data_IF_913674641817
#
_entry.id   IF_913674641817
#
_cell.length_a   1.000
_cell.length_b   1.000
_cell.length_c   1.000
_cell.angle_alpha   90.00
_cell.angle_beta   90.00
_cell.angle_gamma   90.00
#
_symmetry.space_group_name_H-M   'P 1'
#
loop_
_entity.id
_entity.type
_entity.pdbx_description
1 polymer ?
#
# COMPACT_ATOMS: atom_id res chain seq x y z
N UNK A 1 69.00 58.06 19.73
CA UNK A 1 70.72 58.09 19.20
C UNK A 1 70.02 57.55 17.87
N UNK A 2 70.02 59.09 16.63
CA UNK A 2 70.61 59.43 15.55
C UNK A 2 70.49 58.30 14.64
N UNK A 3 70.23 58.57 13.63
CA UNK A 3 70.42 59.22 12.39
C UNK A 3 70.46 58.60 10.90
N UNK A 4 69.57 58.98 10.69
CA UNK A 4 69.89 59.73 9.53
C UNK A 4 70.78 58.72 8.06
N UNK A 5 70.35 59.28 6.62
CA UNK A 5 70.07 59.98 6.19
C UNK A 5 70.24 59.74 4.48
N UNK A 6 69.26 59.31 3.53
CA UNK A 6 69.03 60.36 2.07
C UNK A 6 70.39 59.07 1.12
N UNK A 7 70.24 59.11 -0.09
CA UNK A 7 69.50 60.26 -1.13
C UNK A 7 69.52 59.00 -2.66
N UNK A 8 68.47 59.34 -3.63
CA UNK A 8 68.18 59.91 -4.62
C UNK A 8 69.06 59.42 -5.63
N UNK A 9 68.09 59.09 -6.42
CA UNK A 9 68.35 59.76 -7.93
C UNK A 9 68.50 58.64 -9.41
N UNK A 10 67.50 58.09 -9.95
CA UNK A 10 67.61 58.36 -11.29
C UNK A 10 68.29 57.28 -12.08
N UNK A 11 67.80 56.14 -12.86
CA UNK A 11 67.74 56.68 -14.42
C UNK A 11 66.77 55.72 -15.09
N UNK A 12 65.44 56.08 -15.97
CA UNK A 12 65.16 55.42 -17.29
C UNK A 12 65.41 54.19 -17.77
N UNK A 13 64.84 53.22 -18.34
CA UNK A 13 64.76 53.04 -19.68
C UNK A 13 63.37 51.74 -19.74
N UNK A 14 62.30 52.04 -20.21
CA UNK A 14 61.83 51.10 -21.36
C UNK A 14 61.71 49.29 -21.24
N UNK A 15 60.75 48.96 -21.18
CA UNK A 15 60.31 47.22 -21.52
C UNK A 15 58.76 46.73 -21.24
N UNK A 16 58.39 46.92 -22.26
CA UNK A 16 56.98 46.72 -22.41
C UNK A 16 56.81 45.52 -21.92
N UNK A 17 55.38 45.80 -20.40
CA UNK A 17 55.09 44.69 -20.22
C UNK A 17 53.69 44.56 -21.17
N UNK A 18 53.62 43.13 -21.14
CA UNK A 18 52.34 42.47 -21.63
C UNK A 18 51.57 41.76 -20.80
N UNK A 19 50.39 42.65 -20.58
CA UNK A 19 49.48 42.18 -19.61
C UNK A 19 48.50 41.48 -19.90
N UNK A 20 48.83 39.86 -19.11
CA UNK A 20 47.79 38.92 -19.57
C UNK A 20 46.77 39.15 -18.56
N UNK A 21 45.65 39.65 -19.05
CA UNK A 21 44.07 39.78 -18.77
C UNK A 21 43.64 37.99 -18.63
N UNK A 22 43.75 37.67 -17.08
CA UNK A 22 43.23 36.49 -16.94
C UNK A 22 41.68 36.66 -16.62
N UNK A 23 41.02 36.28 -18.09
CA UNK A 23 39.23 36.32 -17.81
C UNK A 23 38.97 35.19 -17.54
N UNK A 24 39.20 35.38 -15.56
CA UNK A 24 37.98 34.18 -15.34
C UNK A 24 36.14 34.47 -15.44
N UNK A 25 36.35 32.99 -16.45
CA UNK A 25 34.62 32.90 -16.73
C UNK A 25 34.12 32.25 -15.29
N UNK A 26 33.73 32.77 -14.76
CA UNK A 26 32.83 32.66 -13.76
C UNK A 26 31.58 32.11 -14.22
N UNK A 27 31.27 30.62 -14.67
CA UNK A 27 29.77 29.89 -14.94
C UNK A 27 29.16 30.19 -13.73
N UNK A 28 28.06 31.22 -14.10
CA UNK A 28 27.25 30.97 -13.27
C UNK A 28 26.27 29.64 -13.60
N UNK A 29 26.60 28.63 -12.85
CA UNK A 29 25.32 27.84 -13.01
C UNK A 29 23.82 28.86 -12.64
N UNK A 30 23.16 29.09 -13.35
CA UNK A 30 21.72 29.66 -13.39
C UNK A 30 21.22 28.17 -13.08
N UNK A 31 20.86 28.02 -11.66
CA UNK A 31 20.55 26.98 -10.82
C UNK A 31 18.64 27.60 -11.48
N UNK A 32 18.27 26.91 -12.18
CA UNK A 32 16.60 27.25 -12.98
C UNK A 32 15.90 27.04 -11.56
N UNK A 33 15.19 29.07 -11.50
CA UNK A 33 14.27 28.33 -10.19
C UNK A 33 13.39 27.64 -10.55
N UNK A 34 12.81 26.29 -9.56
CA UNK A 34 12.20 25.57 -9.62
C UNK A 34 10.52 26.30 -10.03
N UNK A 35 9.86 26.10 -10.66
CA UNK A 35 8.94 26.56 -11.33
C UNK A 35 7.55 26.35 -10.48
N UNK A 36 7.10 27.76 -9.78
CA UNK A 36 6.46 27.94 -8.76
C UNK A 36 5.02 27.30 -9.23
N UNK A 37 4.71 25.76 -8.71
CA UNK A 37 2.95 25.45 -9.44
C UNK A 37 1.90 26.82 -9.02
N UNK A 38 0.82 27.04 -10.19
CA UNK A 38 -0.52 28.13 -10.12
C UNK A 38 -1.33 26.68 -9.51
N UNK A 39 -1.67 26.45 -8.17
CA UNK A 39 -2.75 25.63 -8.13
C UNK A 39 -4.22 25.90 -8.28
N UNK A 40 -4.97 25.15 -8.73
CA UNK A 40 -6.49 25.81 -9.18
C UNK A 40 -6.96 25.45 -8.02
N UNK A 41 -6.51 24.81 -6.99
CA UNK A 41 -7.36 24.83 -5.84
C UNK A 41 -6.34 24.37 -4.67
N UNK A 42 -6.29 25.11 -3.22
CA UNK A 42 -5.59 24.86 -2.76
C UNK A 42 -6.23 24.44 -1.44
N UNK A 43 -7.02 24.64 -0.52
CA UNK A 43 -7.75 24.31 0.32
C UNK A 43 -8.44 22.56 -0.27
N UNK A 44 -7.99 21.24 0.24
CA UNK A 44 -8.48 20.08 0.18
C UNK A 44 -8.82 19.58 1.56
N UNK A 45 -9.73 18.34 1.44
CA UNK A 45 -10.57 17.76 2.32
C UNK A 45 -9.91 15.97 1.88
N UNK A 46 -9.41 15.43 2.83
CA UNK A 46 -8.74 14.35 2.29
C UNK A 46 -9.10 12.98 3.14
N UNK A 47 -9.73 12.23 2.53
CA UNK A 47 -10.40 11.25 3.46
C UNK A 47 -9.42 9.95 3.98
N UNK A 48 -9.43 9.39 5.31
CA UNK A 48 -8.83 8.18 5.84
C UNK A 48 -9.51 7.17 6.86
N UNK A 49 -9.34 5.67 6.49
CA UNK A 49 -9.49 4.71 7.64
C UNK A 49 -8.27 4.96 8.83
N UNK A 50 -8.62 4.24 9.82
CA UNK A 50 -7.94 4.62 10.56
C UNK A 50 -7.29 3.17 11.13
N UNK A 51 -6.01 3.34 10.30
CA UNK A 51 -4.93 2.08 10.26
C UNK A 51 -3.60 2.55 9.58
N UNK A 52 -2.57 2.44 10.11
CA UNK A 52 -0.59 2.58 10.55
C UNK A 52 -0.88 3.23 8.73
N UNK A 53 -0.94 2.06 7.70
CA UNK A 53 -0.81 2.71 6.29
C UNK A 53 -1.84 4.20 5.68
N UNK A 54 -2.42 4.65 6.42
CA UNK A 54 -2.73 6.20 6.09
C UNK A 54 -1.24 6.88 6.55
N UNK A 55 -0.26 6.52 7.27
CA UNK A 55 0.88 7.18 7.64
C UNK A 55 1.55 8.72 6.74
N UNK A 56 1.44 7.82 5.04
CA UNK A 56 1.51 9.35 4.38
C UNK A 56 1.29 10.56 4.50
N UNK A 57 -0.59 10.54 4.90
CA UNK A 57 -1.33 11.74 4.55
C UNK A 57 -1.09 12.70 6.41
N UNK A 58 -0.75 11.08 7.25
CA UNK A 58 -0.45 12.13 8.49
C UNK A 58 0.90 12.41 8.71
N UNK A 59 1.72 12.38 8.18
CA UNK A 59 2.98 12.40 8.06
C UNK A 59 3.27 14.04 7.28
N UNK A 60 2.88 13.85 6.06
CA UNK A 60 2.70 15.11 4.69
C UNK A 60 1.75 16.56 5.79
N UNK A 61 0.85 16.43 6.40
CA UNK A 61 0.33 16.91 7.74
C UNK A 61 1.33 17.80 8.65
N UNK A 62 1.81 16.78 9.23
CA UNK A 62 2.01 16.91 10.78
C UNK A 62 3.72 17.61 10.65
N UNK A 63 4.10 17.28 9.49
CA UNK A 63 5.73 17.59 8.75
C UNK A 63 5.54 19.21 8.05
N UNK A 64 4.44 19.56 7.72
CA UNK A 64 4.04 20.81 6.62
C UNK A 64 4.47 20.16 5.02
N UNK A 65 4.50 18.95 4.98
CA UNK A 65 4.98 19.02 3.40
C UNK A 65 3.31 19.35 2.54
N UNK A 66 2.80 19.59 3.02
CA UNK A 66 1.41 20.11 2.16
C UNK A 66 1.25 21.71 2.42
N UNK A 67 1.78 22.50 3.59
CA UNK A 67 1.87 23.56 3.41
C UNK A 67 3.62 24.54 2.27
N UNK A 68 4.09 23.85 2.48
CA UNK A 68 5.73 23.61 1.99
C UNK A 68 5.16 23.36 0.15
N UNK A 69 4.19 23.21 -0.40
CA UNK A 69 3.44 22.88 -1.54
C UNK A 69 1.82 23.68 -1.68
N UNK A 70 1.71 24.59 -0.73
CA UNK A 70 0.70 25.74 -1.08
C UNK A 70 -0.74 24.91 -0.12
N UNK A 71 -0.81 23.59 -0.22
CA UNK A 71 -1.77 22.97 0.38
C UNK A 71 -2.10 23.38 1.52
N UNK A 72 -3.66 24.08 1.92
CA UNK A 72 -4.14 23.62 3.32
C UNK A 72 -5.18 22.33 3.08
N UNK A 73 -4.43 21.14 3.64
CA UNK A 73 -5.41 20.14 4.09
C UNK A 73 -5.72 19.99 5.01
N UNK A 74 -7.17 19.07 5.24
CA UNK A 74 -8.03 18.90 6.24
C UNK A 74 -8.00 17.37 6.09
N UNK A 75 -7.79 16.45 7.02
CA UNK A 75 -7.87 15.03 7.25
C UNK A 75 -8.88 14.58 8.23
N UNK A 76 -10.17 13.82 7.22
CA UNK A 76 -10.93 13.25 7.65
C UNK A 76 -11.41 11.92 7.69
N UNK A 77 -11.84 11.60 9.28
CA UNK A 77 -11.58 9.75 9.58
C UNK A 77 -13.01 9.52 8.90
N UNK A 78 -12.85 8.11 8.31
CA UNK A 78 -14.35 7.84 7.71
C UNK A 78 -14.44 6.05 8.43
N UNK A 79 -15.88 5.98 8.59
CA UNK A 79 -16.39 4.88 9.64
C UNK A 79 -16.07 3.46 8.76
N UNK A 80 -16.21 3.30 7.32
CA UNK A 80 -15.25 2.60 6.56
C UNK A 80 -15.52 2.82 4.82
N UNK A 81 -14.96 2.01 3.84
CA UNK A 81 -14.51 1.96 2.97
C UNK A 81 -15.38 2.21 1.56
N UNK A 82 -17.03 2.20 2.14
CA UNK A 82 -17.83 2.48 0.71
C UNK A 82 -18.00 3.92 1.47
N UNK A 83 -18.25 4.47 2.25
CA UNK A 83 -18.36 6.01 3.07
C UNK A 83 -17.36 6.66 2.05
N UNK A 84 -16.16 6.22 2.60
CA UNK A 84 -15.25 6.70 2.48
C UNK A 84 -14.79 6.97 0.63
N UNK A 85 -15.46 5.52 -0.07
CA UNK A 85 -15.15 6.03 -1.82
C UNK A 85 -16.37 7.21 -2.33
N UNK A 86 -17.70 6.68 -1.59
CA UNK A 86 -18.83 7.57 -1.95
C UNK A 86 -18.61 9.04 -1.42
N UNK A 87 -17.77 9.64 -0.76
CA UNK A 87 -17.64 10.84 -0.25
C UNK A 87 -16.55 11.64 -1.51
N UNK A 88 -15.82 10.14 -1.93
CA UNK A 88 -15.17 10.89 -2.84
C UNK A 88 -15.44 11.37 -4.50
N UNK A 89 -16.41 9.95 -4.62
CA UNK A 89 -17.24 10.09 -5.48
C UNK A 89 -18.08 11.70 -6.12
N UNK A 90 -18.85 11.76 -4.91
CA UNK A 90 -19.55 13.27 -4.67
C UNK A 90 -18.76 14.31 -4.75
N UNK A 91 -17.73 14.28 -4.56
CA UNK A 91 -16.41 15.78 -4.11
C UNK A 91 -16.69 16.27 -2.38
N UNK A 92 -17.41 15.40 -2.31
CA UNK A 92 -17.26 16.21 -0.62
C UNK A 92 -15.77 15.76 -0.13
N UNK A 93 -15.49 14.76 -0.35
CA UNK A 93 -13.96 14.48 -0.29
C UNK A 93 -12.89 15.14 -1.51
N UNK A 94 -11.89 15.64 -1.53
CA UNK A 94 -11.25 16.08 -3.00
C UNK A 94 -10.65 14.47 -3.12
N UNK A 95 -10.00 13.78 -2.34
CA UNK A 95 -8.77 12.27 -2.75
C UNK A 95 -9.08 11.70 -0.99
N UNK A 96 -8.43 10.35 -1.17
CA UNK A 96 -8.72 9.66 -0.30
C UNK A 96 -7.28 8.47 -0.28
N UNK A 97 -7.10 8.17 1.24
CA UNK A 97 -6.60 7.04 1.43
C UNK A 97 -6.91 5.41 0.84
N UNK A 98 -7.56 4.70 -0.07
CA UNK A 98 -7.95 3.72 -0.80
C UNK A 98 -7.47 2.12 -0.66
N UNK A 99 -8.23 1.55 -0.79
CA UNK A 99 -8.02 0.44 -0.72
C UNK A 99 -7.29 0.23 -2.55
N UNK A 100 -6.41 -0.50 -2.98
CA UNK A 100 -5.48 -0.38 -3.87
C UNK A 100 -6.89 -0.80 -5.49
N UNK A 101 -8.18 -1.91 -4.85
CA UNK A 101 -8.93 -2.34 -5.49
C UNK A 101 -10.20 -1.47 -5.52
N UNK A 102 -9.82 -0.69 -5.10
CA UNK A 102 -11.15 0.08 -5.28
C UNK A 102 -11.51 0.81 -7.02
N UNK A 103 -10.20 1.83 -6.68
CA UNK A 103 -10.27 2.56 -7.83
C UNK A 103 -10.85 1.76 -8.96
N UNK A 104 -10.01 0.56 -10.04
CA UNK A 104 -9.80 -0.64 -10.10
C UNK A 104 -11.80 -0.86 -10.62
N UNK A 105 -12.54 -1.36 -8.92
CA UNK A 105 -13.49 -1.82 -9.14
C UNK A 105 -14.58 -0.43 -10.25
N UNK A 106 -14.56 0.47 -8.89
CA UNK A 106 -15.50 1.60 -9.44
C UNK A 106 -15.24 2.00 -11.24
N UNK A 107 -14.15 1.97 -11.67
CA UNK A 107 -13.70 2.18 -12.91
C UNK A 107 -14.31 0.69 -13.76
N UNK A 108 -14.20 -0.51 -13.30
CA UNK A 108 -15.36 -1.59 -14.30
C UNK A 108 -16.83 -1.41 -13.82
N UNK A 109 -17.15 -0.69 -12.91
CA UNK A 109 -18.07 -0.69 -12.43
C UNK A 109 -19.19 -2.06 -11.96
N UNK A 110 -17.99 -2.57 -10.70
CA UNK A 110 -17.99 -3.37 -9.73
C UNK A 110 -18.48 -2.63 -8.76
N UNK A 111 -19.93 -2.58 -8.23
CA UNK A 111 -20.52 -1.84 -7.21
C UNK A 111 -20.96 -0.52 -7.49
N UNK A 112 -20.37 0.57 -7.09
CA UNK A 112 -20.47 1.92 -7.59
C UNK A 112 -19.59 2.30 -8.88
N UNK A 113 -20.42 2.80 -10.07
CA UNK A 113 -19.25 3.17 -11.21
C UNK A 113 -19.17 4.39 -10.96
N UNK A 114 -17.58 4.98 -11.38
CA UNK A 114 -17.36 6.14 -11.47
C UNK A 114 -15.89 5.74 -11.63
N UNK A 115 -15.07 6.87 -12.42
CA UNK A 115 -13.91 6.75 -12.95
C UNK A 115 -12.69 7.19 -11.82
N UNK A 116 -12.30 6.48 -10.88
CA UNK A 116 -11.44 6.82 -10.01
C UNK A 116 -9.69 6.30 -10.30
N UNK A 117 -8.78 7.20 -10.29
CA UNK A 117 -7.42 7.22 -10.78
C UNK A 117 -6.82 7.68 -9.40
N UNK A 118 -5.50 7.20 -9.90
CA UNK A 118 -4.61 7.02 -8.49
C UNK A 118 -3.25 7.64 -9.51
N UNK A 119 -2.39 8.65 -8.82
CA UNK A 119 -1.06 8.67 -8.85
C UNK A 119 0.01 8.31 -7.98
N UNK A 120 -0.58 7.65 -6.73
CA UNK A 120 0.49 7.10 -5.94
C UNK A 120 0.04 6.34 -4.66
N UNK A 121 0.97 5.13 -5.23
CA UNK A 121 0.86 4.44 -4.30
C UNK A 121 1.21 4.07 -2.53
N UNK A 122 0.93 3.69 -1.89
CA UNK A 122 0.63 4.49 0.15
C UNK A 122 2.05 3.71 0.37
N UNK A 123 1.73 2.05 0.23
CA UNK A 123 2.63 1.47 0.83
C UNK A 123 2.67 0.07 0.11
N UNK A 124 3.75 -1.01 0.46
CA UNK A 124 3.40 -2.21 0.91
C UNK A 124 3.33 -2.79 1.80
N UNK A 125 3.15 -3.94 1.58
CA UNK A 125 2.54 -5.06 2.86
C UNK A 125 1.52 -4.34 4.23
N UNK A 126 1.94 -5.07 5.53
CA UNK A 126 1.37 -3.86 6.12
C UNK A 126 0.24 -4.29 6.56
N UNK A 127 -0.18 -5.77 6.36
CA UNK A 127 -1.79 -6.31 6.90
C UNK A 127 -1.43 -8.03 7.34
N UNK A 128 -1.87 -8.66 8.31
CA UNK A 128 -2.02 -9.91 8.86
C UNK A 128 -3.55 -10.38 9.06
N UNK A 129 -3.10 -11.93 8.93
CA UNK A 129 -4.30 -12.61 9.40
C UNK A 129 -4.44 -13.11 10.70
N UNK A 130 -5.19 -12.78 11.20
CA UNK A 130 -5.56 -13.18 12.67
C UNK A 130 -6.17 -14.51 13.25
N UNK A 131 -5.96 -15.43 14.01
CA UNK A 131 -7.06 -16.21 14.25
C UNK A 131 -7.40 -16.00 15.80
N UNK A 132 -8.53 -16.61 16.01
CA UNK A 132 -9.11 -16.69 17.40
C UNK A 132 -8.17 -17.54 18.32
N UNK A 133 -8.06 -17.62 19.84
CA UNK A 133 -6.86 -18.38 20.67
C UNK A 133 -7.49 -19.80 20.71
N UNK A 134 -8.81 -20.19 20.33
CA UNK A 134 -9.71 -21.35 20.18
C UNK A 134 -9.12 -21.71 18.95
N UNK A 135 -9.59 -20.99 17.70
CA UNK A 135 -8.62 -21.74 16.77
C UNK A 135 -7.41 -22.06 16.53
N UNK A 136 -6.36 -21.07 17.23
CA UNK A 136 -4.92 -21.46 17.75
C UNK A 136 -4.94 -22.61 17.83
N UNK A 137 -5.20 -22.91 19.42
CA UNK A 137 -5.37 -24.26 19.58
C UNK A 137 -5.32 -25.45 19.04
N UNK A 138 -6.36 -25.66 18.19
CA UNK A 138 -6.70 -26.35 17.22
C UNK A 138 -5.53 -26.43 16.46
N UNK A 139 -5.33 -25.14 15.40
CA UNK A 139 -4.23 -25.28 14.36
C UNK A 139 -3.10 -25.67 14.74
N UNK A 140 -2.21 -25.18 15.90
CA UNK A 140 -0.98 -25.13 16.39
C UNK A 140 -0.61 -26.77 16.26
N UNK A 141 -1.30 -27.43 16.30
CA UNK A 141 -0.89 -28.96 16.43
C UNK A 141 -0.16 -29.75 15.02
N UNK A 142 -0.98 -28.51 14.06
CA UNK A 142 -0.03 -28.78 12.59
C UNK A 142 0.77 -27.52 11.87
N UNK A 143 1.34 -26.91 12.53
CA UNK A 143 2.34 -25.93 12.77
C UNK A 143 3.49 -26.70 12.90
N UNK A 144 4.45 -26.69 11.91
CA UNK A 144 6.27 -27.18 12.21
C UNK A 144 6.29 -26.02 13.17
N UNK A 145 7.72 -26.28 13.92
CA UNK A 145 8.65 -25.94 14.93
C UNK A 145 10.03 -25.74 13.83
N UNK A 146 10.35 -24.52 14.15
CA UNK A 146 11.85 -24.15 13.38
C UNK A 146 12.99 -24.61 15.20
N UNK A 147 14.03 -24.44 14.46
CA UNK A 147 14.76 -25.13 15.12
C UNK A 147 15.18 -24.13 16.87
N UNK A 148 14.46 -23.21 17.16
CA UNK A 148 14.70 -22.99 18.48
C UNK A 148 13.46 -23.28 18.72
N UNK A 149 12.78 -24.04 18.68
CA UNK A 149 11.03 -24.53 18.86
C UNK A 149 10.10 -23.70 19.08
N UNK A 150 10.02 -22.63 18.37
CA UNK A 150 8.90 -21.63 17.97
C UNK A 150 8.24 -22.12 17.24
N UNK A 151 6.60 -21.55 16.14
CA UNK A 151 6.41 -21.84 15.26
C UNK A 151 7.52 -21.62 14.07
N UNK A 152 7.16 -22.42 13.12
CA UNK A 152 8.24 -21.57 11.64
C UNK A 152 7.06 -21.51 10.89
N UNK A 153 7.66 -19.88 10.53
CA UNK A 153 6.67 -19.01 9.75
C UNK A 153 7.80 -18.98 8.12
N UNK A 154 6.30 -18.99 6.93
CA UNK A 154 5.22 -18.47 7.00
C UNK A 154 4.22 -19.75 7.42
N UNK A 155 3.63 -19.43 8.01
CA UNK A 155 2.20 -20.63 8.79
C UNK A 155 1.43 -20.92 7.34
N UNK A 156 1.83 -21.86 6.81
CA UNK A 156 0.50 -22.40 5.66
C UNK A 156 -1.04 -22.38 6.15
N UNK A 157 -2.24 -22.42 4.91
CA UNK A 157 -3.62 -22.54 5.65
C UNK A 157 -3.59 -24.23 5.64
N UNK A 158 -2.83 -24.86 4.97
CA UNK A 158 -3.01 -26.13 5.47
C UNK A 158 -3.53 -26.86 6.62
N UNK A 159 -2.40 -26.23 7.49
CA UNK A 159 -2.16 -26.43 9.09
C UNK A 159 -3.76 -26.08 9.67
N UNK A 160 -4.63 -25.27 8.71
CA UNK A 160 -5.95 -24.57 9.04
C UNK A 160 -6.85 -25.73 8.63
N UNK A 161 -6.93 -26.13 7.50
CA UNK A 161 -7.86 -27.47 6.60
C UNK A 161 -8.28 -28.43 7.94
N UNK A 162 -7.70 -28.91 8.77
CA UNK A 162 -8.30 -29.93 9.85
C UNK A 162 -9.23 -29.09 10.64
N UNK A 163 -8.78 -27.56 10.94
CA UNK A 163 -10.42 -27.21 11.91
C UNK A 163 -11.21 -26.13 11.17
N UNK A 164 -11.20 -25.86 9.84
CA UNK A 164 -12.35 -26.00 9.07
C UNK A 164 -13.16 -27.10 8.86
N UNK A 165 -12.63 -28.20 8.38
CA UNK A 165 -13.44 -29.67 8.72
C UNK A 165 -14.27 -29.60 9.75
N UNK A 166 -13.26 -29.37 10.61
CA UNK A 166 -14.08 -29.68 11.75
C UNK A 166 -15.07 -29.30 12.24
N UNK A 167 -15.11 -27.96 12.13
CA UNK A 167 -16.38 -26.85 11.94
C UNK A 167 -17.46 -27.43 11.32
N UNK A 168 -17.04 -27.68 9.74
CA UNK A 168 -18.06 -28.51 8.99
C UNK A 168 -18.27 -29.62 9.58
N UNK A 169 -18.04 -30.63 10.22
CA UNK A 169 -18.44 -31.72 10.36
C UNK A 169 -19.48 -31.51 11.82
N UNK A 170 -18.90 -30.23 12.41
CA UNK A 170 -19.69 -30.37 13.59
C UNK A 170 -21.07 -29.23 13.29
N UNK A 171 -21.41 -29.08 11.84
CA UNK A 171 -22.27 -28.03 11.36
C UNK A 171 -22.32 -26.45 11.85
N UNK A 172 -21.34 -26.03 11.69
CA UNK A 172 -20.41 -25.08 12.57
C UNK A 172 -19.75 -23.73 10.98
N UNK A 173 -20.77 -22.91 11.21
CA UNK A 173 -19.69 -21.51 9.82
C UNK A 173 -18.67 -21.51 10.68
N UNK A 174 -17.68 -21.64 9.47
CA UNK A 174 -15.90 -20.88 9.77
C UNK A 174 -16.07 -19.16 9.37
N UNK A 175 -16.49 -18.70 10.06
CA UNK A 175 -16.54 -17.28 9.83
C UNK A 175 -15.32 -16.42 9.71
N UNK A 176 -14.52 -15.81 8.83
CA UNK A 176 -13.65 -15.34 9.12
C UNK A 176 -13.95 -13.56 8.37
N UNK A 177 -13.82 -12.58 9.11
CA UNK A 177 -13.62 -11.23 9.01
C UNK A 177 -12.37 -10.49 7.50
N UNK A 178 -13.08 -9.70 7.10
CA UNK A 178 -12.24 -9.29 5.71
C UNK A 178 -12.65 -7.58 5.44
N UNK A 179 -12.56 -6.48 4.91
CA UNK A 179 -12.19 -5.19 5.44
C UNK A 179 -13.45 -4.92 4.13
N UNK A 180 -13.33 -5.61 3.18
CA UNK A 180 -14.38 -4.81 2.05
C UNK A 180 -13.85 -5.85 0.57
N UNK A 181 -15.21 -6.25 0.02
CA UNK A 181 -14.59 -7.29 -1.16
C UNK A 181 -13.70 -6.68 -2.58
N UNK A 182 -13.18 -5.91 -2.24
CA UNK A 182 -12.66 -5.77 -3.77
C UNK A 182 -10.73 -5.14 -2.46
N UNK A 183 -10.94 -5.52 -1.28
CA UNK A 183 -9.94 -5.34 -0.91
C UNK A 183 -8.56 -6.46 -0.57
N UNK A 184 -7.05 -5.86 -0.66
CA UNK A 184 -6.23 -6.81 -0.45
C UNK A 184 -6.26 -7.75 0.40
N UNK A 185 -6.88 -7.30 1.76
CA UNK A 185 -7.43 -8.27 2.25
C UNK A 185 -8.24 -9.28 2.35
N UNK A 186 -9.17 -9.11 1.67
CA UNK A 186 -10.41 -9.90 0.82
C UNK A 186 -9.46 -11.07 0.03
N UNK A 187 -9.04 -10.27 -0.84
CA UNK A 187 -7.94 -11.49 -2.10
C UNK A 187 -6.75 -11.90 -1.37
N UNK A 188 -6.23 -11.59 -0.72
CA UNK A 188 -5.24 -12.61 0.26
C UNK A 188 -5.66 -13.59 1.59
N UNK A 189 -6.26 -13.15 2.16
CA UNK A 189 -7.07 -13.95 2.82
C UNK A 189 -7.69 -14.95 1.90
N UNK A 190 -7.91 -14.85 0.54
CA UNK A 190 -8.62 -15.97 -0.19
C UNK A 190 -7.84 -16.79 -0.98
N UNK A 191 -6.21 -15.87 -1.49
CA UNK A 191 -5.55 -16.60 -1.61
C UNK A 191 -4.58 -17.69 -0.82
N UNK A 192 -4.23 -17.07 0.78
CA UNK A 192 -3.76 -18.28 1.93
C UNK A 192 -4.90 -19.60 1.44
N UNK A 193 -6.56 -18.79 2.17
CA UNK A 193 -7.28 -20.36 1.82
C UNK A 193 -6.99 -21.05 0.88
N UNK A 194 -7.02 -20.85 -0.05
CA UNK A 194 -6.65 -21.56 -1.77
C UNK A 194 -5.77 -22.59 -1.80
N UNK A 195 -4.71 -21.37 -1.15
CA UNK A 195 -3.16 -22.13 -0.79
C UNK A 195 -3.06 -23.81 -0.10
N UNK A 196 -3.92 -24.01 0.84
CA UNK A 196 -4.12 -24.87 1.99
C UNK A 196 -5.80 -26.08 1.23
N UNK A 197 -6.16 -25.58 0.10
CA UNK A 197 -6.80 -26.34 -0.61
C UNK A 197 -8.48 -25.85 0.53
N UNK A 198 -8.57 -24.82 1.24
CA UNK A 198 -9.90 -24.41 1.44
C UNK A 198 -10.72 -23.36 0.56
N UNK A 199 -11.71 -23.81 0.26
CA UNK A 199 -12.59 -23.05 -0.98
C UNK A 199 -12.78 -21.86 0.02
N UNK A 200 -12.50 -20.66 -0.16
CA UNK A 200 -13.35 -18.86 0.59
C UNK A 200 -13.96 -18.87 -0.36
N UNK A 201 -14.93 -19.76 -1.18
CA UNK A 201 -16.42 -19.34 -2.19
C UNK A 201 -15.77 -17.87 -3.05
N UNK A 202 -17.02 -18.17 -3.66
CA UNK A 202 -17.17 -17.21 -5.10
C UNK A 202 -17.88 -15.65 -4.87
N UNK A 203 -17.95 -15.09 -5.88
CA UNK A 203 -18.86 -14.28 -6.57
C UNK A 203 -19.63 -14.44 -7.59
N UNK A 204 -20.59 -14.37 -7.54
CA UNK A 204 -21.68 -14.05 -8.77
C UNK A 204 -22.27 -12.92 -9.50
N UNK A 205 -23.10 -12.39 -10.52
CA UNK A 205 -23.83 -11.23 -10.54
C UNK A 205 -25.13 -11.59 -10.06
N UNK A 206 -25.49 -12.47 -9.09
CA UNK A 206 -26.40 -13.24 -8.93
C UNK A 206 -26.28 -13.21 -7.40
N UNK A 207 -25.46 -13.82 -6.64
CA UNK A 207 -24.69 -13.42 -5.60
C UNK A 207 -23.33 -12.56 -4.71
N UNK A 208 -23.18 -11.59 -4.87
CA UNK A 208 -22.32 -10.54 -4.58
C UNK A 208 -21.67 -10.75 -3.23
N UNK A 209 -22.42 -12.32 -2.56
CA UNK A 209 -21.55 -11.99 -0.85
C UNK A 209 -20.69 -12.75 -0.46
N UNK A 210 -19.81 -13.47 -2.23
CA UNK A 210 -18.85 -13.95 -2.07
C UNK A 210 -18.45 -15.78 -1.54
N UNK A 211 -19.77 -16.10 -1.18
CA UNK A 211 -19.70 -17.28 -0.30
C UNK A 211 -20.37 -18.22 -0.91
N UNK A 212 -20.31 -18.40 -2.65
CA UNK A 212 -20.91 -19.55 -3.15
C UNK A 212 -19.93 -20.94 -3.00
N UNK A 213 -20.17 -22.21 -2.57
CA UNK A 213 -19.73 -22.74 -2.19
C UNK A 213 -18.11 -22.83 -1.70
N UNK A 214 -18.46 -21.73 -0.85
CA UNK A 214 -17.22 -21.97 0.34
C UNK A 214 -17.13 -23.13 1.47
N UNK A 215 -15.77 -22.95 1.78
CA UNK A 215 -15.52 -23.75 3.16
C UNK A 215 -15.74 -22.96 4.37
N UNK A 216 -15.17 -21.48 3.85
CA UNK A 216 -15.36 -20.70 5.01
C UNK A 216 -15.95 -19.33 4.69
N UNK A 217 -16.56 -18.79 5.03
CA UNK A 217 -17.93 -17.64 5.21
C UNK A 217 -16.51 -16.05 5.66
N UNK A 218 -16.62 -15.49 4.53
CA UNK A 218 -15.66 -13.95 4.52
C UNK A 218 -16.77 -13.15 4.90
N UNK A 219 -16.72 -12.11 5.80
CA UNK A 219 -17.85 -11.12 6.29
C UNK A 219 -17.10 -9.46 6.31
N UNK A 220 -17.91 -8.39 5.91
CA UNK A 220 -16.86 -7.45 5.58
C UNK A 220 -17.22 -7.01 7.20
N UNK A 221 -16.25 -6.80 7.94
CA UNK A 221 -15.96 -5.98 9.01
C UNK A 221 -15.30 -4.58 9.08
N UNK A 222 -15.33 -3.88 9.55
CA UNK A 222 -14.70 -2.60 9.47
C UNK A 222 -12.76 -2.66 10.40
N UNK A 223 -11.90 -2.29 9.97
CA UNK A 223 -10.62 -2.38 10.55
C UNK A 223 -10.68 -2.42 12.20
N UNK A 224 -11.30 -0.99 12.71
CA UNK A 224 -11.09 -0.99 14.05
C UNK A 224 -12.00 -1.96 14.92
N UNK A 225 -12.91 -2.67 14.42
CA UNK A 225 -13.87 -3.39 14.65
C UNK A 225 -13.87 -4.92 14.75
N UNK A 226 -12.70 -5.38 14.21
CA UNK A 226 -12.15 -6.27 14.11
C UNK A 226 -11.90 -7.25 15.45
N UNK A 227 -10.74 -6.59 16.57
CA UNK A 227 -10.72 -7.10 17.64
C UNK A 227 -11.46 -7.72 18.13
N UNK A 228 -12.52 -6.51 18.46
CA UNK A 228 -13.96 -6.79 19.34
C UNK A 228 -15.04 -8.02 18.95
N UNK A 229 -15.00 -8.06 17.28
CA UNK A 229 -15.97 -8.99 16.65
C UNK A 229 -15.29 -10.39 16.72
N UNK A 230 -14.08 -10.40 17.22
CA UNK A 230 -13.41 -11.80 17.27
C UNK A 230 -13.44 -11.96 18.71
N UNK A 231 -13.54 -11.29 19.43
CA UNK A 231 -13.59 -11.47 20.97
C UNK A 231 -15.01 -12.25 21.36
N UNK A 232 -16.10 -11.28 20.46
CA UNK A 232 -17.33 -11.47 20.99
C UNK A 232 -17.65 -13.03 20.18
N UNK A 233 -16.80 -13.86 19.49
CA UNK A 233 -16.79 -14.89 18.73
C UNK A 233 -17.72 -14.79 17.40
N UNK A 234 -18.41 -13.45 16.93
CA UNK A 234 -19.08 -13.70 15.81
C UNK A 234 -18.22 -14.01 14.27
N UNK A 235 -16.61 -14.03 14.86
CA UNK A 235 -16.05 -14.03 13.34
C UNK A 235 -14.74 -15.10 14.23
N UNK A 236 -14.06 -15.82 14.05
CA UNK A 236 -13.18 -16.54 14.35
C UNK A 236 -11.92 -16.16 13.88
N UNK A 237 -11.36 -15.60 12.91
CA UNK A 237 -10.22 -15.11 12.58
C UNK A 237 -10.41 -13.50 11.52
N UNK A 238 -9.33 -13.25 10.33
CA UNK A 238 -9.94 -12.09 10.01
C UNK A 238 -8.23 -12.12 9.11
N UNK A 239 -8.79 -10.89 8.31
CA UNK A 239 -7.74 -10.43 7.31
C UNK A 239 -7.87 -8.68 8.02
N UNK A 240 -6.80 -8.01 8.15
CA UNK A 240 -6.77 -6.91 8.54
C UNK A 240 -5.72 -5.96 8.35
N UNK A 241 -5.20 -4.40 8.40
CA UNK A 241 -4.11 -4.00 8.19
C UNK A 241 -4.06 -3.59 9.85
N UNK A 242 -2.66 -3.46 10.08
CA UNK A 242 -1.95 -2.66 11.15
C UNK A 242 -2.83 -1.54 11.94
N UNK A 243 -3.33 -1.44 13.02
CA UNK A 243 -2.53 -2.28 14.24
C UNK A 243 -3.19 -2.93 14.58
N UNK A 244 -4.55 -3.88 13.88
CA UNK A 244 -5.03 -4.56 14.75
C UNK A 244 -5.65 -5.76 15.14
N UNK A 245 -4.27 -6.12 14.05
CA UNK A 245 -3.61 -7.76 14.09
C UNK A 245 -2.88 -7.28 15.78
N UNK A 246 -2.01 -6.31 15.82
CA UNK A 246 -1.15 -6.08 17.07
C UNK A 246 -2.47 -6.00 18.40
N UNK A 247 -3.16 -4.99 18.48
CA UNK A 247 -4.32 -5.27 19.25
C UNK A 247 -4.72 -6.27 19.65
N UNK A 248 -5.12 -7.22 19.04
CA UNK A 248 -5.73 -8.73 19.58
C UNK A 248 -4.45 -9.53 20.31
N UNK A 249 -3.71 -9.37 19.51
CA UNK A 249 -2.10 -10.26 20.39
C UNK A 249 -1.91 -9.17 22.29
N UNK A 250 -2.05 -7.89 22.06
CA UNK A 250 -2.03 -7.06 22.85
C UNK A 250 -3.18 -7.78 24.06
N UNK A 251 -4.30 -7.53 23.39
CA UNK A 251 -5.53 -7.73 24.60
C UNK A 251 -5.22 -9.68 24.75
N UNK A 252 -4.43 -10.82 24.14
CA UNK A 252 -4.37 -11.81 24.28
C UNK A 252 -5.61 -12.16 23.60
N UNK A 253 -6.43 -12.03 22.66
CA UNK A 253 -7.35 -12.80 21.99
C UNK A 253 -7.24 -13.70 20.54
N UNK A 254 -6.37 -13.35 20.22
CA UNK A 254 -5.97 -13.73 18.88
C UNK A 254 -4.42 -14.02 18.51
N UNK A 255 -3.97 -14.57 17.57
CA UNK A 255 -2.49 -15.09 17.17
C UNK A 255 -2.76 -14.62 15.52
N UNK A 256 -1.62 -13.36 15.16
CA UNK A 256 -1.48 -13.62 13.55
C UNK A 256 -0.57 -14.66 13.28
N UNK A 257 -1.58 -15.57 12.37
CA UNK A 257 -0.92 -16.93 11.75
C UNK A 257 -0.09 -16.54 10.45
N UNK A 258 -0.13 -15.43 9.60
CA UNK A 258 0.67 -15.03 8.80
C UNK A 258 0.20 -13.67 8.46
N UNK A 259 1.22 -12.67 8.01
CA UNK A 259 1.33 -11.54 7.46
C UNK A 259 1.46 -11.32 5.58
N UNK A 260 1.02 -10.51 5.24
CA UNK A 260 0.99 -10.30 3.76
C UNK A 260 2.40 -10.53 2.87
N UNK A 261 3.00 -9.80 4.06
CA UNK A 261 4.78 -9.85 3.47
C UNK A 261 4.75 -11.51 2.98
N UNK A 262 4.41 -11.84 4.05
CA UNK A 262 4.61 -14.10 4.01
C UNK A 262 3.64 -14.53 2.69
N UNK A 263 2.56 -13.83 2.36
CA UNK A 263 2.01 -14.35 1.41
C UNK A 263 1.82 -14.14 0.27
N UNK A 264 2.58 -13.02 0.22
CA UNK A 264 3.51 -12.38 -1.64
C UNK A 264 4.18 -11.18 -0.53
N UNK A 265 5.53 -11.55 -0.74
CA UNK A 265 6.83 -10.36 -0.77
C UNK A 265 6.31 -9.26 -1.17
N UNK A 266 6.26 -8.10 -0.73
CA UNK A 266 6.25 -6.75 -1.38
C UNK A 266 5.04 -6.26 -2.29
N UNK A 267 4.32 -7.31 -1.58
CA UNK A 267 2.90 -6.68 -2.16
C UNK A 267 2.39 -5.33 -1.87
N UNK A 268 1.26 -5.10 -3.24
CA UNK A 268 0.92 -3.64 -3.20
C UNK A 268 -0.02 -3.45 -1.97
N UNK A 269 -0.52 -2.45 -1.53
CA UNK A 269 -1.63 -2.44 -0.57
C UNK A 269 -2.31 -1.24 -0.35
N UNK A 270 -2.36 -0.42 0.13
CA UNK A 270 -2.93 1.19 -0.24
C UNK A 270 -3.06 1.88 -2.05
N UNK A 271 -3.52 2.99 -1.94
CA UNK A 271 -3.47 3.89 -3.40
C UNK A 271 -4.18 5.17 -2.43
N UNK A 272 -3.47 6.28 -3.23
CA UNK A 272 -4.34 7.32 -2.68
C UNK A 272 -5.26 7.79 -4.06
N UNK A 273 -6.30 7.55 -4.05
CA UNK A 273 -7.46 7.76 -4.90
C UNK A 273 -8.22 9.21 -5.05
N UNK A 274 -7.96 9.78 -6.27
CA UNK A 274 -8.56 10.76 -6.87
C UNK A 274 -9.86 10.80 -7.91
N UNK A 275 -11.30 11.25 -8.06
CA UNK A 275 -11.64 11.27 -9.18
C UNK A 275 -11.31 11.63 -10.92
N UNK A 276 -11.33 11.24 -11.93
CA UNK A 276 -10.63 11.68 -13.05
C UNK A 276 -10.77 13.08 -13.85
N UNK A 277 -12.30 12.97 -13.46
CA UNK A 277 -12.13 14.70 -13.28
C UNK A 277 -11.48 15.98 -12.28
N UNK A 278 -11.32 15.34 -10.95
CA UNK A 278 -10.58 16.23 -10.49
C UNK A 278 -9.21 16.66 -10.83
N UNK A 279 -8.46 15.38 -11.54
CA UNK A 279 -7.01 15.54 -11.89
C UNK A 279 -6.87 16.49 -13.24
N UNK A 280 -8.28 16.18 -14.09
CA UNK A 280 -8.28 16.86 -15.27
C UNK A 280 -8.40 18.43 -15.22
N UNK A 281 -9.09 18.69 -14.10
CA UNK A 281 -9.62 20.39 -13.44
C UNK A 281 -8.20 20.89 -12.59
N UNK A 282 -7.42 19.81 -11.92
CA UNK A 282 -6.56 20.32 -11.07
C UNK A 282 -5.13 19.80 -11.23
N UNK A 283 -4.69 19.70 -12.41
CA UNK A 283 -3.52 18.94 -12.22
C UNK A 283 -2.47 19.56 -12.30
N UNK A 284 -2.16 21.17 -11.43
CA UNK A 284 -1.20 21.45 -10.78
C UNK A 284 -1.36 21.17 -9.27
N UNK A 285 -2.20 21.47 -8.57
CA UNK A 285 -3.40 21.19 -7.11
C UNK A 285 -2.48 19.34 -7.05
N UNK A 286 -2.86 18.81 -8.38
CA UNK A 286 -2.55 16.90 -8.13
C UNK A 286 -1.06 16.51 -8.12
N UNK A 287 -0.42 17.69 -8.34
CA UNK A 287 1.25 17.66 -8.48
C UNK A 287 1.80 17.97 -7.42
N UNK A 288 1.33 18.84 -6.69
CA UNK A 288 1.70 19.34 -5.11
C UNK A 288 1.56 18.29 -4.46
N UNK A 289 0.17 17.75 -4.64
CA UNK A 289 -0.23 16.87 -3.33
C UNK A 289 0.57 15.46 -3.47
N UNK A 290 0.77 15.14 -4.78
CA UNK A 290 1.54 14.11 -5.24
C UNK A 290 3.00 14.11 -4.45
N UNK A 291 4.11 15.28 -4.58
CA UNK A 291 5.03 15.51 -4.08
C UNK A 291 4.94 15.92 -2.67
N UNK A 292 4.03 16.14 -1.87
CA UNK A 292 4.00 16.46 -0.59
C UNK A 292 3.91 14.66 0.03
N UNK A 293 3.33 13.90 -0.39
CA UNK A 293 2.99 12.08 -0.09
C UNK A 293 4.50 11.48 -0.53
N UNK A 294 4.92 11.63 -1.67
CA UNK A 294 6.49 11.24 -1.67
C UNK A 294 7.35 11.63 -0.90
N UNK A 295 7.38 13.02 -0.10
CA UNK A 295 8.18 13.26 0.59
C UNK A 295 7.54 13.03 1.96
N UNK A 296 6.47 12.67 2.27
CA UNK A 296 6.06 12.38 3.25
C UNK A 296 6.49 10.58 3.72
N UNK A 297 6.26 9.64 2.46
CA UNK A 297 6.75 8.39 2.57
C UNK A 297 8.36 8.34 2.16
N UNK A 298 9.07 9.43 2.20
CA UNK A 298 10.73 9.25 2.08
C UNK A 298 10.60 9.25 3.66
N UNK A 299 9.96 10.51 4.21
CA UNK A 299 10.82 10.35 5.75
C UNK A 299 10.28 9.08 6.45
N UNK A 300 9.03 8.09 6.26
CA UNK A 300 9.16 7.28 6.66
C UNK A 300 9.87 6.20 6.81
N UNK A 301 10.68 5.95 5.66
CA UNK A 301 11.65 4.66 5.04
C UNK A 301 12.98 5.59 5.27
N UNK A 302 13.42 6.82 5.85
CA UNK A 302 14.59 7.88 6.14
C UNK A 302 15.51 6.40 7.09
N UNK A 303 17.03 6.41 6.85
CA UNK A 303 17.71 5.72 7.55
C UNK A 303 17.29 4.48 8.04
N UNK A 304 16.67 3.50 7.07
CA UNK A 304 16.44 2.29 7.93
C UNK A 304 15.19 2.61 9.26
N UNK A 305 14.22 3.27 8.83
CA UNK A 305 13.01 3.24 9.43
C UNK A 305 13.15 4.61 10.68
N UNK A 306 14.50 5.32 11.04
CA UNK A 306 14.74 5.54 11.86
C UNK A 306 13.56 6.65 12.48
N UNK A 307 12.67 6.99 11.62
CA UNK A 307 11.54 7.88 12.24
C UNK A 307 10.45 7.38 12.78
N UNK A 308 10.24 6.24 12.69
CA UNK A 308 9.37 5.03 12.82
C UNK A 308 8.78 5.20 14.14
N UNK A 309 9.65 5.76 15.61
CA UNK A 309 9.20 5.94 16.40
C UNK A 309 8.30 7.27 16.56
N UNK A 310 8.40 8.64 16.32
CA UNK A 310 7.57 9.55 15.57
C UNK A 310 6.52 9.30 15.01
N UNK A 311 6.92 8.50 13.78
CA UNK A 311 5.47 8.48 13.84
C UNK A 311 4.59 7.42 14.44
N UNK A 312 4.91 6.46 15.04
CA UNK A 312 4.17 6.05 15.95
C UNK A 312 3.42 6.60 16.81
N UNK A 313 4.25 7.72 17.65
CA UNK A 313 3.56 9.19 18.47
C UNK A 313 2.22 9.69 17.43
N UNK A 314 2.84 10.34 16.22
CA UNK A 314 1.85 10.82 15.73
C UNK A 314 0.79 10.18 15.42
N UNK A 315 1.06 8.92 14.90
CA UNK A 315 -0.29 8.08 14.45
C UNK A 315 -1.19 7.51 16.17
N UNK A 316 -0.60 7.47 17.02
CA UNK A 316 -1.38 7.10 18.31
C UNK A 316 -2.45 8.43 18.86
N UNK A 317 -2.62 9.47 17.82
CA UNK A 317 -3.65 10.36 18.08
C UNK A 317 -4.24 10.03 17.82
N UNK A 318 -5.69 10.64 18.71
CA UNK A 318 -7.64 10.69 18.67
C UNK A 318 -7.27 10.83 17.06
N UNK A 319 -7.04 11.87 16.50
CA UNK A 319 -7.46 12.53 15.33
C UNK A 319 -6.94 11.55 13.70
N UNK A 320 -5.80 10.75 14.12
CA UNK A 320 -5.33 9.45 13.33
C UNK A 320 -6.05 7.95 13.51
N UNK A 321 -5.15 7.24 14.15
CA UNK A 321 -5.13 5.86 14.36
C UNK A 321 -6.24 5.59 15.54
N UNK A 322 -5.12 6.61 16.57
CA UNK A 322 -5.93 6.54 17.57
C UNK A 322 -5.76 5.55 18.39
N UNK A 323 -4.90 4.15 18.20
CA UNK A 323 -4.57 3.23 18.75
C UNK A 323 -3.44 3.09 20.31
N UNK A 324 -3.19 2.47 21.40
CA UNK A 324 -1.96 2.85 21.92
C UNK A 324 -0.90 2.78 21.00
N UNK A 325 0.27 3.47 21.77
CA UNK A 325 1.80 4.03 21.14
C UNK A 325 2.29 2.05 20.89
N UNK A 326 2.06 1.64 22.05
CA UNK A 326 2.84 0.33 22.17
C UNK A 326 2.22 -0.51 21.45
N UNK A 327 1.03 -0.71 21.18
CA UNK A 327 0.66 -1.26 19.78
C UNK A 327 0.56 -1.25 18.18
N UNK A 328 0.49 0.10 17.86
CA UNK A 328 1.61 0.96 16.75
C UNK A 328 2.59 0.40 16.59
N UNK A 329 3.79 0.57 17.87
CA UNK A 329 5.02 -0.03 17.32
C UNK A 329 5.35 -0.94 17.10
N UNK A 330 4.35 -2.26 17.43
CA UNK A 330 4.94 -3.68 17.16
C UNK A 330 4.66 -4.07 16.02
N UNK A 331 4.53 -3.42 15.51
CA UNK A 331 4.57 -3.40 13.80
C UNK A 331 5.00 -2.40 12.81
N UNK A 332 5.33 -1.16 13.57
CA UNK A 332 5.28 0.07 12.64
C UNK A 332 6.93 0.47 12.59
N UNK A 333 7.55 -0.12 13.20
CA UNK A 333 9.04 -0.04 13.50
C UNK A 333 9.49 -1.39 13.30
N UNK A 334 9.54 -1.89 12.50
CA UNK A 334 10.52 -2.81 11.95
C UNK A 334 10.61 -4.44 12.05
N UNK A 335 9.61 -4.47 13.64
CA UNK A 335 9.00 -5.50 13.98
C UNK A 335 7.75 -6.43 13.86
N UNK A 336 7.56 -7.51 13.90
CA UNK A 336 6.02 -8.00 14.92
C UNK A 336 5.57 -9.38 15.58
N UNK A 337 4.82 -8.93 16.31
CA UNK A 337 4.65 -9.74 17.67
C UNK A 337 3.27 -11.19 16.82
N UNK A 338 3.82 -12.13 16.98
CA UNK A 338 3.15 -13.33 16.79
C UNK A 338 2.12 -13.67 17.49
N UNK A 339 2.74 -13.85 18.60
CA UNK A 339 2.39 -14.10 20.01
C UNK A 339 2.55 -13.21 21.10
N UNK A 340 2.20 -13.39 22.28
CA UNK A 340 2.65 -12.59 23.41
C UNK A 340 3.93 -12.64 23.86
N UNK A 341 4.65 -12.09 23.62
CA UNK A 341 6.36 -12.28 23.62
C UNK A 341 7.32 -13.28 22.90
N UNK A 342 6.48 -13.79 22.29
CA UNK A 342 7.25 -13.88 20.26
C UNK A 342 7.42 -12.81 19.42
N UNK A 343 7.65 -12.06 19.67
CA UNK A 343 8.15 -10.61 18.62
C UNK A 343 9.35 -10.98 17.56
N UNK A 344 9.31 -10.70 16.78
CA UNK A 344 10.66 -10.86 15.94
C UNK A 344 10.91 -9.75 14.76
N UNK A 345 12.00 -9.62 13.83
CA UNK A 345 12.48 -8.39 13.04
C UNK A 345 11.90 -9.24 11.91
N UNK A 346 11.02 -8.00 11.52
CA UNK A 346 10.54 -8.44 9.99
C UNK A 346 10.49 -6.39 9.24
N UNK A 347 11.62 -5.71 8.75
CA UNK A 347 11.57 -4.94 8.96
C UNK A 347 11.15 -4.37 7.62
N UNK A 348 11.05 -5.18 6.83
CA UNK A 348 10.07 -4.93 5.13
C UNK A 348 8.79 -5.02 5.74
N UNK A 349 7.86 -5.09 6.85
CA UNK A 349 6.50 -5.61 6.93
C UNK A 349 5.45 -4.60 6.96
N UNK A 350 6.18 -3.24 7.28
CA UNK A 350 5.22 -2.06 6.42
C UNK A 350 6.45 -1.21 5.36
N UNK A 351 5.97 -1.03 4.32
CA UNK A 351 7.17 -0.36 3.06
C UNK A 351 6.33 0.78 2.57
N UNK A 352 6.96 2.22 3.27
CA UNK A 352 6.38 3.42 2.29
C UNK A 352 6.92 4.36 1.50
N UNK A 353 8.45 3.77 0.84
CA UNK A 353 9.21 4.25 -0.17
C UNK A 353 9.98 3.20 -0.70
N UNK A 354 10.93 2.46 0.02
CA UNK A 354 11.80 1.34 -0.44
C UNK A 354 11.04 0.77 -1.38
N UNK A 355 11.91 0.26 -2.39
CA UNK A 355 11.53 -1.08 -3.77
C UNK A 355 10.37 -0.44 -4.38
N UNK A 356 10.65 1.56 -4.58
CA UNK A 356 9.16 1.94 -5.57
C UNK A 356 7.80 1.92 -4.88
N UNK A 357 7.76 1.47 -3.97
CA UNK A 357 6.65 1.17 -2.78
C UNK A 357 5.77 2.30 -3.30
N UNK A 358 5.95 3.86 -4.19
CA UNK A 358 5.10 5.02 -3.77
C UNK A 358 4.64 5.24 -5.65
N UNK A 359 5.75 3.71 -6.38
CA UNK A 359 5.24 4.44 -7.78
C UNK A 359 4.10 2.98 -8.31
N UNK A 360 2.42 3.78 -8.98
CA UNK A 360 1.89 3.17 -9.42
C UNK A 360 2.27 2.43 -10.40
N UNK A 361 2.39 0.93 -10.00
CA UNK A 361 3.00 -0.31 -11.36
C UNK A 361 1.85 -0.34 -11.68
N UNK A 362 1.32 -0.75 -13.08
CA UNK A 362 0.48 -1.28 -14.05
C UNK A 362 0.18 -3.12 -13.39
N UNK A 363 1.70 -3.64 -13.04
CA UNK A 363 1.32 -5.37 -12.77
C UNK A 363 0.34 -5.03 -11.63
N UNK A 364 0.65 -3.79 -10.10
CA UNK A 364 -0.30 -3.98 -9.58
C UNK A 364 -1.89 -4.05 -9.67
N UNK A 365 -2.13 -3.46 -10.26
CA UNK A 365 -3.49 -3.30 -11.02
C UNK A 365 -3.92 -4.11 -11.52
N UNK A 366 -3.00 -4.64 -12.75
CA UNK A 366 -3.73 -6.20 -13.01
C UNK A 366 -3.60 -7.30 -11.93
N UNK A 367 -2.71 -7.79 -11.16
CA UNK A 367 -2.63 -8.40 -9.67
C UNK A 367 -4.60 -8.30 -9.56
N UNK A 368 -4.60 -7.01 -8.61
CA UNK A 368 -6.19 -7.28 -8.47
C UNK A 368 -7.44 -7.17 -9.08
N UNK A 369 -7.35 -7.01 -10.93
CA UNK A 369 -8.07 -7.84 -11.67
C UNK A 369 -7.90 -9.32 -11.98
N UNK A 370 -6.56 -9.51 -11.84
CA UNK A 370 -6.88 -10.93 -11.95
C UNK A 370 -7.43 -11.64 -10.68
N UNK A 371 -7.45 -11.07 -9.67
CA UNK A 371 -8.12 -11.51 -8.30
C UNK A 371 -9.21 -11.38 -8.67
N UNK A 372 -9.91 -10.30 -8.99
CA UNK A 372 -11.87 -10.34 -9.45
C UNK A 372 -11.88 -10.90 -10.53
N UNK A 373 -11.24 -11.54 -11.65
CA UNK A 373 -11.01 -12.25 -11.88
C UNK A 373 -11.82 -14.25 -11.35
N UNK A 374 -10.05 -13.91 -10.75
CA UNK A 374 -10.30 -15.44 -10.00
C UNK A 374 -11.49 -15.92 -9.20
N UNK A 375 -12.08 -14.75 -8.60
CA UNK A 375 -13.21 -14.95 -7.65
C UNK A 375 -14.90 -14.61 -8.19
N UNK A 376 -14.73 -14.36 -9.22
CA UNK A 376 -16.14 -14.26 -9.84
C UNK A 376 -16.55 -12.85 -10.11
N UNK A 377 -16.09 -11.51 -9.92
CA UNK A 377 -16.20 -10.24 -9.36
C UNK A 377 -16.24 -9.84 -10.98
N UNK A 378 -15.09 -10.19 -11.84
CA UNK A 378 -15.31 -10.27 -13.20
C UNK A 378 -16.28 -11.88 -13.90
N UNK A 379 -16.98 -11.53 -14.28
CA UNK A 379 -17.73 -12.81 -14.70
C UNK A 379 -17.23 -13.28 -15.88
N UNK A 380 -16.90 -12.22 -17.27
CA UNK A 380 -16.52 -12.79 -18.44
C UNK A 380 -15.09 -12.96 -18.20
N UNK A 381 -14.89 -13.66 -19.02
CA UNK A 381 -13.05 -13.62 -19.94
C UNK A 381 -13.00 -12.13 -20.80
N UNK A 382 -12.00 -12.07 -19.71
CA UNK A 382 -11.12 -10.23 -20.61
C UNK A 382 -9.75 -10.84 -21.15
N UNK A 383 -9.51 -10.24 -22.57
CA UNK A 383 -7.89 -10.64 -22.93
C UNK A 383 -6.90 -10.12 -21.93
N UNK A 384 -5.85 -10.25 -22.33
CA UNK A 384 -4.47 -9.70 -21.93
C UNK A 384 -4.44 -8.08 -21.59
N UNK A 385 -4.79 -7.92 -23.15
CA UNK A 385 -5.19 -6.25 -23.49
C UNK A 385 -5.75 -5.29 -22.28
N UNK A 386 -7.01 -5.76 -22.44
CA UNK A 386 -8.07 -5.48 -21.59
C UNK A 386 -7.67 -5.15 -19.97
N UNK A 387 -6.90 -6.32 -19.60
CA UNK A 387 -6.56 -5.73 -18.14
C UNK A 387 -5.16 -4.88 -18.09
N UNK A 388 -4.83 -4.68 -19.25
CA UNK A 388 -3.43 -3.98 -19.31
C UNK A 388 -3.76 -2.41 -19.65
N UNK A 389 -5.05 -2.24 -20.33
CA UNK A 389 -5.67 -1.20 -20.89
C UNK A 389 -6.70 -0.46 -19.45
N UNK A 390 -6.99 -1.55 -18.73
CA UNK A 390 -7.97 -1.14 -17.49
C UNK A 390 -6.75 -0.43 -15.99
N UNK A 391 -5.78 -1.28 -16.32
CA UNK A 391 -4.67 -0.71 -15.08
C UNK A 391 -4.37 0.43 -15.79
N UNK A 392 -3.79 0.84 -16.85
CA UNK A 392 -3.65 2.31 -17.71
C UNK A 392 -4.74 3.10 -17.43
N UNK A 393 -5.67 2.79 -17.43
CA UNK A 393 -6.87 3.60 -17.33
C UNK A 393 -6.90 4.30 -15.84
N UNK A 394 -6.70 4.01 -14.98
CA UNK A 394 -6.41 3.59 -13.53
C UNK A 394 -5.00 4.40 -12.61
N UNK A 395 -4.25 3.67 -13.17
CA UNK A 395 -2.74 3.70 -12.16
C UNK A 395 -2.35 4.97 -13.49
N UNK A 396 -1.59 6.09 -12.64
CA UNK A 396 -1.31 7.48 -13.16
C UNK A 396 0.43 7.28 -12.92
N UNK A 397 1.40 6.72 -13.34
CA UNK A 397 2.81 7.13 -13.24
C UNK A 397 3.50 7.74 -13.78
N UNK A 398 2.75 8.61 -14.82
CA UNK A 398 3.33 9.70 -15.44
C UNK A 398 2.70 10.88 -14.52
N UNK A 399 2.07 11.15 -13.88
CA UNK A 399 1.65 11.93 -12.87
C UNK A 399 2.65 11.98 -11.75
N UNK A 400 3.14 10.59 -10.89
CA UNK A 400 3.91 10.66 -10.48
C UNK A 400 5.58 10.60 -10.78
N UNK A 401 5.72 10.37 -11.70
CA UNK A 401 7.29 11.07 -12.28
C UNK A 401 7.17 12.00 -12.37
N UNK A 402 6.77 13.07 -12.90
CA UNK A 402 6.37 14.57 -13.35
C UNK A 402 6.42 15.04 -11.74
N UNK A 403 5.71 14.63 -10.45
CA UNK A 403 5.94 15.14 -9.42
C UNK A 403 6.77 15.00 -8.91
N UNK A 404 7.84 13.80 -9.01
CA UNK A 404 9.01 13.33 -8.52
C UNK A 404 10.33 13.92 -9.23
N UNK A 405 10.17 14.42 -10.41
CA UNK A 405 10.92 15.24 -10.64
C UNK A 405 11.20 16.43 -10.99
N UNK A 406 10.27 17.01 -10.58
CA UNK A 406 9.92 18.48 -9.72
C UNK A 406 10.95 18.71 -8.30
N UNK A 407 10.44 17.46 -7.31
CA UNK A 407 11.37 17.18 -6.28
C UNK A 407 12.84 17.25 -6.41
N UNK A 408 13.42 16.66 -7.27
CA UNK A 408 14.95 16.40 -7.73
C UNK A 408 15.12 17.67 -8.71
N UNK A 409 14.29 18.46 -8.91
CA UNK A 409 14.66 19.75 -9.53
C UNK A 409 14.92 20.93 -8.29
N UNK A 410 14.04 20.71 -7.51
CA UNK A 410 14.09 21.23 -6.50
C UNK A 410 15.41 21.10 -5.26
N UNK A 411 15.90 20.01 -5.01
CA UNK A 411 16.82 19.37 -4.41
C UNK A 411 15.91 18.55 -3.10
N UNK A 412 14.89 18.26 -2.65
CA UNK A 412 14.31 17.40 -1.92
C UNK A 412 14.04 16.13 -2.28
N UNK A 413 14.90 15.46 -3.12
CA UNK A 413 14.76 14.20 -3.67
C UNK A 413 15.92 13.68 -4.47
N UNK A 414 16.45 12.46 -4.51
CA UNK A 414 17.52 12.11 -5.36
C UNK A 414 17.34 11.72 -6.86
N UNK A 415 17.83 11.99 -8.22
CA UNK A 415 17.54 11.14 -9.29
C UNK A 415 17.41 9.64 -8.92
N UNK A 416 18.39 8.95 -8.27
CA UNK A 416 18.42 7.45 -8.06
C UNK A 416 17.17 6.80 -7.14
N UNK A 417 16.26 7.92 -6.81
CA UNK A 417 15.01 7.56 -5.64
C UNK A 417 14.02 6.89 -6.39
N UNK A 418 13.97 7.29 -7.68
CA UNK A 418 12.69 7.31 -8.85
C UNK A 418 13.21 6.07 -10.00
N UNK A 419 12.24 5.39 -10.35
CA UNK A 419 12.20 4.45 -11.56
C UNK A 419 12.13 4.72 -13.22
N UNK A 420 12.77 6.01 -13.71
CA UNK A 420 12.76 6.60 -14.85
C UNK A 420 12.48 5.69 -15.82
N UNK A 421 12.95 5.14 -15.90
CA UNK A 421 13.14 3.74 -17.13
C UNK A 421 12.09 2.77 -17.02
N UNK A 422 11.16 2.91 -16.02
CA UNK A 422 10.28 1.84 -15.73
C UNK A 422 8.89 1.70 -16.92
N UNK A 423 8.50 0.65 -17.40
CA UNK A 423 7.51 0.76 -18.09
C UNK A 423 6.04 0.28 -17.62
N UNK A 424 6.13 0.50 -16.37
CA UNK A 424 4.88 0.38 -15.22
C UNK A 424 5.04 -0.98 -14.89
N UNK A 425 5.63 -1.82 -15.28
CA UNK A 425 5.60 -3.30 -14.93
C UNK A 425 6.71 -3.62 -13.99
N UNK A 426 6.32 -4.48 -12.95
CA UNK A 426 7.63 -4.96 -12.26
C UNK A 426 8.09 -6.16 -13.02
N UNK A 427 9.11 -6.86 -12.29
CA UNK A 427 9.48 -8.13 -12.95
C UNK A 427 8.85 -9.19 -12.16
N UNK A 428 8.88 -10.09 -13.41
CA UNK A 428 8.26 -11.27 -13.07
C UNK A 428 8.12 -11.82 -11.49
N UNK A 429 7.89 -12.09 -10.14
CA UNK A 429 7.97 -12.99 -8.97
C UNK A 429 7.51 -14.39 -8.70
N UNK A 430 8.16 -15.14 -8.00
CA UNK A 430 7.57 -16.21 -7.57
C UNK A 430 7.51 -16.13 -6.07
N UNK A 431 7.67 -14.89 -5.28
CA UNK A 431 7.92 -14.66 -3.77
C UNK A 431 6.45 -14.98 -3.47
N UNK A 432 5.35 -16.18 -4.05
CA UNK A 432 4.25 -16.12 -2.97
C UNK A 432 4.40 -17.39 -2.28
N UNK A 433 3.51 -17.46 -0.95
CA UNK A 433 3.58 -18.87 -0.15
C UNK A 433 3.76 -19.85 -1.06
N UNK A 434 3.12 -20.21 -1.75
CA UNK A 434 2.69 -21.06 -2.64
C UNK A 434 3.65 -21.51 -3.86
N UNK A 435 4.71 -20.11 -3.84
CA UNK A 435 5.65 -20.12 -4.67
C UNK A 435 4.95 -19.74 -6.49
N UNK A 436 3.86 -20.08 -6.39
CA UNK A 436 2.94 -19.52 -7.99
C UNK A 436 4.34 -18.27 -8.44
N UNK A 437 4.51 -18.48 -9.74
CA UNK A 437 4.59 -17.25 -10.65
C UNK A 437 3.96 -16.11 -11.19
N UNK A 438 3.82 -14.85 -10.72
CA UNK A 438 2.96 -14.11 -11.16
C UNK A 438 3.53 -13.00 -11.91
N UNK A 439 3.18 -12.73 -13.63
CA UNK A 439 3.52 -11.78 -14.71
C UNK A 439 2.35 -10.56 -14.65
N UNK A 440 2.35 -9.82 -14.56
CA UNK A 440 2.00 -8.79 -15.06
C UNK A 440 1.45 -8.43 -16.54
N UNK A 441 1.96 -8.82 -17.17
CA UNK A 441 2.22 -9.09 -18.59
C UNK A 441 1.15 -10.16 -19.44
N UNK A 442 1.22 -11.01 -18.27
CA UNK A 442 0.38 -12.75 -18.84
C UNK A 442 -0.70 -13.02 -17.68
N UNK A 443 -1.82 -11.85 -17.53
CA UNK A 443 -3.02 -12.17 -16.47
C UNK A 443 -3.38 -13.73 -16.64
N UNK A 444 -3.89 -13.68 -18.16
CA UNK A 444 -4.59 -15.13 -18.01
C UNK A 444 -3.86 -16.19 -17.82
N UNK A 445 -2.51 -16.33 -17.97
CA UNK A 445 -1.50 -17.54 -17.44
C UNK A 445 -1.42 -17.73 -16.19
N UNK A 446 -1.19 -16.37 -15.75
CA UNK A 446 -1.36 -16.52 -14.29
C UNK A 446 -2.63 -17.05 -13.42
N UNK A 447 -3.94 -16.62 -13.64
CA UNK A 447 -5.39 -17.17 -13.89
C UNK A 447 -5.53 -18.47 -13.65
N UNK A 448 -5.25 -19.26 -14.88
CA UNK A 448 -5.19 -20.29 -14.96
C UNK A 448 -4.32 -21.10 -14.49
N UNK A 449 -2.95 -21.01 -13.49
CA UNK A 449 -1.92 -21.60 -12.90
C UNK A 449 -2.50 -22.27 -11.26
N UNK A 450 -3.91 -21.19 -11.22
CA UNK A 450 -4.29 -20.84 -10.06
C UNK A 450 -5.04 -22.51 -9.78
N UNK A 451 -4.95 -22.98 -8.78
CA UNK A 451 -5.33 -24.17 -8.20
C UNK A 451 -7.44 -24.02 -7.75
N UNK A 452 -7.21 -23.02 -7.11
CA UNK A 452 -9.07 -22.84 -6.76
C UNK A 452 -9.26 -21.69 -7.22
N UNK A 453 -10.17 -21.09 -8.13
CA UNK A 453 -10.45 -20.16 -9.10
C UNK A 453 -11.36 -20.61 -10.28
N UNK A 454 -11.78 -19.00 -10.73
CA UNK A 454 -12.17 -19.24 -12.01
C UNK A 454 -11.33 -19.12 -12.66
N UNK A 455 -11.10 -19.73 -13.84
CA UNK A 455 -9.79 -20.04 -15.32
C UNK A 455 -10.21 -18.59 -16.16
N UNK A 456 -9.27 -18.11 -16.79
CA UNK A 456 -9.13 -17.30 -17.75
C UNK A 456 -10.23 -17.42 -19.03
N UNK A 457 -10.98 -18.47 -19.52
CA UNK A 457 -11.57 -18.92 -20.25
C UNK A 457 -12.86 -19.21 -19.82
N UNK A 458 -13.16 -19.69 -18.54
CA UNK A 458 -14.49 -19.99 -18.00
C UNK A 458 -15.51 -18.97 -18.09
N UNK A 459 -16.50 -19.04 -18.15
CA UNK A 459 -18.10 -18.72 -17.66
C UNK A 459 -18.48 -18.99 -16.78
N UNK A 460 -19.15 -17.48 -16.47
CA UNK A 460 -20.06 -18.31 -15.03
C UNK A 460 -21.50 -17.35 -15.35
N UNK A 461 -22.48 -18.68 -16.10
CA UNK A 461 -23.30 -18.22 -15.72
C UNK A 461 -24.54 -17.77 -14.86
N UNK A 462 -24.90 -17.42 -14.10
CA UNK A 462 -25.97 -17.26 -12.94
C UNK A 462 -25.12 -17.35 -11.79
N UNK A 463 -25.97 -18.68 -11.09
CA UNK A 463 -25.30 -19.28 -9.60
C UNK A 463 -24.39 -20.45 -10.17
N UNK A 464 -24.19 -20.60 -11.07
CA UNK A 464 -23.75 -22.01 -11.46
C UNK A 464 -22.41 -21.45 -11.98
N UNK A 465 -21.27 -21.39 -10.55
CA UNK A 465 -19.79 -21.09 -11.22
C UNK A 465 -19.10 -23.19 -11.08
N UNK A 466 -19.55 -23.60 -11.91
CA UNK A 466 -18.75 -24.67 -12.79
C UNK A 466 -17.18 -24.53 -12.28
N UNK A 467 -16.65 -24.74 -11.42
CA UNK A 467 -15.32 -25.33 -10.62
C UNK A 467 -15.14 -26.45 -10.98
N UNK A 468 -14.12 -27.02 -11.41
CA UNK A 468 -13.36 -28.31 -11.03
C UNK A 468 -12.68 -28.39 -10.23
#
# INVERSE_FOLDING_TARGET
>A
MTEKLTGAMKTLLNGAATICSVLAIGTFATQAAAETLTLEKDELKLGFIKLTDMAPLAIAYEKGFFEDEGLYVTLEPQANWKVLLDRVITGELDGAHMLAGQPLAATIGYGTKAHIVTPFSMDLNGNGITVSNAVWEMMKAYVAKDADGKFAHPIKADALKPVVDKFKADGKPFNLGMVFPVSTHNYELRYWLASGDINPGFYSPADVSGQIKGDALLSVTPPPQMPATLEAGTIVGYSVGEPWNQAAVFKGIGVPVVTDYEIWKNNPEKVFGLTEEFVEQNPNTTLALTKALIRAAMWLDENDNANRAEAVEILSRKEYVGADAKVIANSMTGTFEYEKGDKREVPDFNVFFRYNATYPFYSDAIWYLTQMRRWGQIPEFKDDAWYAETAKSVYKPDVYLKAAKMLVEEGKAKDADFPWNSDGYKAPTSDFIDGLSYDGKNPNAYIDSLKIGLKGQQKVEGADIVGG
#
